data_IF_369205271441
#
_entry.id   IF_369205271441
#
_cell.length_a   1.000
_cell.length_b   1.000
_cell.length_c   1.000
_cell.angle_alpha   90.00
_cell.angle_beta   90.00
_cell.angle_gamma   90.00
#
_symmetry.space_group_name_H-M   'P 1'
#
loop_
_entity.id
_entity.type
_entity.pdbx_description
1 polymer ?
#
# COMPACT_ATOMS: atom_id res chain seq x y z
N UNK A 1 -5.18 -52.67 -7.84
CA UNK A 1 -4.88 -52.26 -7.25
C UNK A 1 -4.95 -50.37 -7.02
N UNK A 2 -5.48 -49.60 -6.34
CA UNK A 2 -5.93 -48.38 -6.56
C UNK A 2 -4.46 -47.14 -6.16
N UNK A 3 -4.47 -46.81 -7.25
CA UNK A 3 -3.99 -45.05 -7.00
C UNK A 3 -4.43 -44.25 -5.94
N UNK A 4 -3.75 -43.36 -5.46
CA UNK A 4 -4.82 -42.26 -4.87
C UNK A 4 -4.17 -41.15 -5.51
N UNK A 5 -5.20 -40.06 -5.70
CA UNK A 5 -5.21 -38.95 -6.14
C UNK A 5 -5.49 -38.06 -5.05
N UNK A 6 -4.54 -37.18 -4.45
CA UNK A 6 -4.40 -36.23 -3.75
C UNK A 6 -3.17 -35.41 -4.04
N UNK A 7 -2.83 -34.56 -4.36
CA UNK A 7 -3.74 -32.98 -4.20
C UNK A 7 -2.40 -31.81 -4.99
N UNK A 8 -3.36 -31.67 -6.14
CA UNK A 8 -3.15 -30.39 -6.78
C UNK A 8 -3.65 -29.58 -6.13
N UNK A 9 -2.70 -28.44 -5.54
CA UNK A 9 -2.76 -27.24 -4.74
C UNK A 9 -2.73 -26.32 -6.17
N UNK A 10 -3.84 -25.99 -6.70
CA UNK A 10 -3.75 -24.52 -7.65
C UNK A 10 -3.01 -23.37 -6.89
N UNK A 11 -2.14 -22.92 -7.38
CA UNK A 11 -1.47 -21.78 -6.96
C UNK A 11 -2.53 -20.93 -7.64
N UNK A 12 -3.02 -20.38 -6.66
CA UNK A 12 -4.01 -18.39 -6.69
C UNK A 12 -3.24 -17.30 -6.82
N UNK A 13 -1.66 -17.39 -6.85
CA UNK A 13 -0.72 -16.11 -6.84
C UNK A 13 -1.50 -16.26 -8.54
N UNK A 14 -1.99 -15.16 -8.22
CA UNK A 14 -2.86 -14.01 -10.00
C UNK A 14 -4.24 -14.38 -10.19
N UNK A 15 -5.12 -13.83 -9.27
CA UNK A 15 -6.27 -12.88 -9.99
C UNK A 15 -6.99 -12.24 -9.34
N UNK A 16 -6.43 -10.84 -8.86
CA UNK A 16 -7.08 -9.76 -8.67
C UNK A 16 -6.75 -8.36 -10.31
N UNK A 17 -6.14 -9.36 -10.94
CA UNK A 17 -5.38 -8.50 -12.39
C UNK A 17 -5.84 -8.78 -14.00
N UNK A 18 -7.05 -9.73 -14.00
CA UNK A 18 -7.49 -9.64 -15.12
C UNK A 18 -9.30 -10.43 -15.20
N UNK A 19 -9.52 -10.31 -13.74
CA UNK A 19 -11.31 -10.64 -13.74
C UNK A 19 -11.99 -9.09 -14.08
N UNK A 20 -12.57 -9.05 -14.84
CA UNK A 20 -13.59 -7.85 -14.75
C UNK A 20 -14.50 -7.89 -14.07
N UNK A 21 -14.73 -7.39 -12.72
CA UNK A 21 -16.08 -7.81 -11.60
C UNK A 21 -17.20 -7.93 -12.02
N UNK A 22 -17.54 -9.37 -11.91
CA UNK A 22 -18.56 -10.15 -12.07
C UNK A 22 -19.46 -8.82 -11.21
N UNK A 23 -20.70 -8.98 -11.87
CA UNK A 23 -21.66 -7.43 -11.38
C UNK A 23 -21.66 -8.39 -10.10
N UNK A 24 -21.50 -7.97 -8.83
CA UNK A 24 -21.94 -8.41 -7.52
C UNK A 24 -21.18 -8.54 -6.70
N UNK A 25 -19.80 -8.47 -7.14
CA UNK A 25 -18.12 -9.13 -6.00
C UNK A 25 -18.47 -7.21 -4.65
N UNK A 26 -18.55 -7.81 -3.85
CA UNK A 26 -18.56 -7.47 -2.21
C UNK A 26 -17.43 -6.38 -2.24
N UNK A 27 -17.89 -5.07 -2.34
CA UNK A 27 -16.78 -3.50 -1.39
C UNK A 27 -16.28 -3.84 -0.02
N UNK A 28 -15.99 -5.10 0.54
CA UNK A 28 -15.74 -5.83 1.86
C UNK A 28 -14.21 -5.30 1.90
N UNK A 29 -13.40 -5.70 0.66
CA UNK A 29 -11.92 -5.82 0.20
C UNK A 29 -11.42 -4.60 0.41
N UNK A 30 -12.24 -3.20 0.07
CA UNK A 30 -11.56 -1.79 -0.37
C UNK A 30 -11.73 -1.07 0.89
N UNK A 31 -11.86 -1.07 2.27
CA UNK A 31 -12.05 0.10 3.02
C UNK A 31 -10.53 0.48 3.82
N UNK A 32 -10.12 1.70 3.39
CA UNK A 32 -8.81 2.31 4.34
C UNK A 32 -8.54 3.06 5.65
N UNK A 33 -8.81 1.79 6.35
CA UNK A 33 -9.03 1.94 7.80
C UNK A 33 -7.29 2.36 8.43
N UNK A 34 -6.54 2.56 8.10
CA UNK A 34 -5.24 2.83 8.56
C UNK A 34 -5.88 4.31 9.70
N UNK A 35 -5.38 4.63 10.52
CA UNK A 35 -5.60 5.59 11.93
C UNK A 35 -4.33 6.41 12.00
N UNK A 36 -4.69 7.98 11.20
CA UNK A 36 -4.09 8.82 10.84
C UNK A 36 -4.52 10.00 11.20
N UNK A 37 -3.55 11.00 12.12
CA UNK A 37 -3.46 12.33 12.34
C UNK A 37 -5.00 12.44 13.64
N UNK A 38 -5.04 11.12 14.45
CA UNK A 38 -6.67 11.52 15.27
C UNK A 38 -7.65 11.07 14.87
N UNK A 39 -7.75 10.65 13.65
CA UNK A 39 -9.12 9.81 13.02
C UNK A 39 -8.87 8.95 11.99
N UNK A 40 -9.98 8.24 11.49
CA UNK A 40 -9.87 7.28 10.46
C UNK A 40 -11.52 7.47 9.68
N UNK A 41 -11.09 7.04 8.17
CA UNK A 41 -12.56 7.02 7.41
C UNK A 41 -13.17 5.77 7.32
N UNK A 42 -14.43 5.90 7.97
CA UNK A 42 -15.69 5.88 7.95
C UNK A 42 -16.71 5.37 7.13
N UNK A 43 -17.14 4.58 6.36
CA UNK A 43 -18.35 4.21 5.74
C UNK A 43 -18.91 3.86 6.69
N UNK A 44 -20.60 5.07 6.26
CA UNK A 44 -21.83 4.83 7.18
C UNK A 44 -23.12 3.85 6.42
N UNK A 45 -23.42 3.36 7.06
CA UNK A 45 -24.29 2.23 6.70
C UNK A 45 -25.50 2.83 6.19
N UNK A 46 -25.81 2.99 4.91
CA UNK A 46 -26.60 3.38 3.89
C UNK A 46 -26.59 3.49 3.25
N UNK A 47 -27.88 3.40 2.08
CA UNK A 47 -28.21 2.88 0.93
C UNK A 47 -27.06 3.63 -0.58
N UNK A 48 -26.57 4.67 0.39
CA UNK A 48 -25.57 5.62 -0.72
C UNK A 48 -24.30 5.16 -0.47
N UNK A 49 -24.09 4.78 0.97
CA UNK A 49 -22.70 4.36 1.26
C UNK A 49 -21.59 5.24 1.10
N UNK A 50 -21.96 6.67 1.61
CA UNK A 50 -21.35 7.59 1.83
C UNK A 50 -19.96 7.67 2.86
N UNK A 51 -18.68 7.86 2.86
CA UNK A 51 -17.69 7.81 4.06
C UNK A 51 -17.63 9.51 4.86
N UNK A 52 -17.31 9.30 5.52
CA UNK A 52 -16.86 10.12 6.45
C UNK A 52 -15.66 9.98 7.50
N UNK A 53 -15.43 10.88 8.60
CA UNK A 53 -14.51 10.17 9.60
C UNK A 53 -14.74 10.30 11.16
N UNK A 54 -14.03 9.73 11.73
CA UNK A 54 -14.52 9.72 13.18
C UNK A 54 -13.20 9.34 14.02
N UNK A 55 -13.35 9.90 14.88
CA UNK A 55 -11.89 9.94 15.87
C UNK A 55 -11.89 8.32 17.05
N UNK A 56 -11.16 8.70 17.71
CA UNK A 56 -10.64 7.42 18.65
C UNK A 56 -12.18 6.42 19.43
N UNK A 57 -12.55 7.62 19.71
CA UNK A 57 -14.49 7.07 20.53
C UNK A 57 -14.90 6.65 19.46
N UNK A 58 -14.72 6.76 18.29
CA UNK A 58 -15.85 6.62 17.32
C UNK A 58 -16.81 7.49 17.37
N UNK A 59 -16.47 9.05 17.67
CA UNK A 59 -17.60 10.26 17.70
C UNK A 59 -16.76 10.64 16.19
N UNK A 60 -18.32 10.95 15.33
CA UNK A 60 -18.20 11.46 14.14
C UNK A 60 -17.42 12.56 14.54
N UNK A 61 -15.99 12.90 13.30
CA UNK A 61 -15.47 14.55 13.18
C UNK A 61 -16.13 15.34 11.86
N UNK A 62 -16.36 14.16 10.90
CA UNK A 62 -16.70 14.68 9.71
C UNK A 62 -17.96 13.89 8.83
N UNK A 63 -19.15 13.97 9.15
CA UNK A 63 -20.22 13.47 8.43
C UNK A 63 -19.90 12.88 7.40
N UNK A 64 -20.78 11.71 7.01
CA UNK A 64 -20.52 10.88 5.93
C UNK A 64 -21.12 11.30 4.09
N UNK A 65 -20.54 11.76 3.63
CA UNK A 65 -20.72 12.22 2.39
C UNK A 65 -20.21 12.51 1.10
N UNK A 66 -19.04 11.74 1.05
CA UNK A 66 -17.69 11.76 0.22
C UNK A 66 -18.27 10.15 -0.52
N UNK A 67 -18.18 10.03 -2.25
CA UNK A 67 -17.93 8.38 -2.39
C UNK A 67 -17.03 7.69 -2.32
N UNK A 68 -15.63 7.97 -1.48
CA UNK A 68 -14.58 7.57 -0.84
C UNK A 68 -13.65 8.25 -0.57
N UNK A 69 -12.90 7.99 0.60
CA UNK A 69 -12.31 8.77 1.48
C UNK A 69 -10.63 8.11 1.38
N UNK A 70 -9.74 8.53 1.47
CA UNK A 70 -8.11 8.26 2.29
C UNK A 70 -7.99 8.76 3.49
N UNK A 71 -7.16 8.45 4.36
CA UNK A 71 -6.68 8.58 5.52
C UNK A 71 -5.37 9.97 5.58
N UNK A 72 -6.10 10.95 6.37
CA UNK A 72 -5.44 12.22 6.29
C UNK A 72 -3.85 12.12 6.15
N UNK A 73 -3.23 12.85 5.37
CA UNK A 73 -1.72 12.84 5.44
C UNK A 73 -1.39 14.02 5.55
N UNK A 74 -0.13 14.83 6.50
CA UNK A 74 -0.24 16.01 6.42
C UNK A 74 -0.86 17.05 6.25
N UNK A 75 -2.27 17.09 6.77
CA UNK A 75 -3.09 18.08 7.26
C UNK A 75 -4.56 17.89 6.48
N UNK A 76 -4.30 16.93 5.26
CA UNK A 76 -5.41 16.52 4.51
C UNK A 76 -5.54 15.10 4.20
N UNK A 77 -6.53 14.76 3.72
CA UNK A 77 -7.34 13.90 3.34
C UNK A 77 -7.64 13.67 1.90
N UNK A 78 -7.57 12.85 1.02
CA UNK A 78 -8.01 12.63 -0.18
C UNK A 78 -10.02 12.15 -0.66
N UNK A 79 -10.38 12.78 -1.10
CA UNK A 79 -11.68 12.86 -1.14
C UNK A 79 -12.69 12.67 -2.30
N UNK A 80 -13.40 11.53 -2.75
CA UNK A 80 -14.05 11.38 -4.05
C UNK A 80 -15.37 11.45 -3.75
N UNK A 81 -16.04 12.81 -5.12
CA UNK A 81 -17.46 12.83 -5.04
C UNK A 81 -17.51 13.29 -6.66
N UNK A 82 -18.75 12.59 -6.71
CA UNK A 82 -19.10 12.49 -8.41
C UNK A 82 -17.98 11.96 -9.23
N UNK A 83 -17.27 11.00 -9.02
CA UNK A 83 -15.73 10.43 -9.46
C UNK A 83 -14.51 11.07 -9.87
N UNK A 84 -14.61 12.19 -9.23
CA UNK A 84 -13.50 13.65 -9.18
C UNK A 84 -13.09 13.44 -7.63
N UNK A 85 -11.79 13.14 -7.50
CA UNK A 85 -10.80 13.75 -6.68
C UNK A 85 -10.21 15.05 -6.13
N UNK A 86 -10.76 15.49 -4.75
CA UNK A 86 -10.28 16.48 -3.84
C UNK A 86 -9.48 16.51 -2.97
N UNK A 87 -9.03 17.44 -1.65
CA UNK A 87 -8.52 17.19 -0.71
C UNK A 87 -9.58 17.83 0.29
N UNK A 88 -9.59 17.71 1.26
CA UNK A 88 -10.52 18.38 2.37
C UNK A 88 -9.31 18.67 3.63
N UNK A 89 -9.33 19.47 4.70
CA UNK A 89 -8.90 19.85 5.63
C UNK A 89 -9.58 18.79 7.12
N UNK A 90 -8.93 18.73 8.30
CA UNK A 90 -9.85 18.68 9.65
C UNK A 90 -11.30 19.26 9.53
N UNK A 91 -11.32 20.14 9.33
CA UNK A 91 -12.69 20.81 9.30
C UNK A 91 -14.20 20.41 8.40
N UNK A 92 -13.20 19.14 7.81
CA UNK A 92 -14.41 18.76 6.36
C UNK A 92 -14.49 19.74 5.07
N UNK A 93 -14.10 20.71 5.29
CA UNK A 93 -14.07 21.55 4.15
C UNK A 93 -12.78 21.37 3.05
N UNK A 94 -13.43 21.55 1.97
CA UNK A 94 -12.14 21.33 0.68
C UNK A 94 -11.29 22.44 0.74
N UNK A 95 -9.80 21.99 0.66
CA UNK A 95 -8.47 22.69 0.75
C UNK A 95 -8.90 22.39 -0.90
N UNK A 96 -9.08 21.54 -1.45
CA UNK A 96 -8.96 21.48 -3.13
C UNK A 96 -10.15 20.76 -3.74
N UNK A 97 -10.60 21.87 -4.52
CA UNK A 97 -12.23 20.99 -4.84
C UNK A 97 -11.74 19.68 -5.86
N UNK A 98 -12.98 18.92 -5.67
CA UNK A 98 -12.86 17.95 -6.60
C UNK A 98 -12.60 18.14 -7.95
N UNK A 99 -11.37 17.51 -8.77
CA UNK A 99 -10.84 17.86 -10.08
C UNK A 99 -10.44 16.93 -10.78
N UNK A 100 -9.36 15.68 -9.99
CA UNK A 100 -8.81 14.91 -10.39
C UNK A 100 -8.98 13.64 -10.77
N UNK A 101 -8.97 13.20 -11.65
CA UNK A 101 -9.34 11.63 -12.55
C UNK A 101 -8.85 10.91 -11.05
N UNK A 102 -7.58 10.87 -10.71
CA UNK A 102 -7.01 9.84 -9.72
C UNK A 102 -6.12 10.58 -9.00
N UNK A 103 -5.92 10.06 -7.65
CA UNK A 103 -5.19 10.94 -6.75
C UNK A 103 -3.88 9.51 -6.24
N UNK A 104 -2.83 10.16 -5.60
CA UNK A 104 -1.88 9.11 -5.26
C UNK A 104 -1.29 7.88 -6.41
N UNK A 105 -1.33 8.14 -7.38
CA UNK A 105 -1.31 7.26 -8.83
C UNK A 105 -0.50 6.11 -8.58
N UNK A 106 -0.81 4.77 -8.19
CA UNK A 106 -0.71 3.87 -8.36
C UNK A 106 -1.91 2.58 -7.46
N UNK A 107 -2.82 2.05 -8.20
CA UNK A 107 -4.12 1.39 -7.63
C UNK A 107 -2.88 0.11 -7.27
N UNK A 108 -1.95 -0.20 -6.47
CA UNK A 108 -1.47 -1.37 -5.96
C UNK A 108 -2.47 -2.41 -4.95
N UNK A 109 -2.98 -3.01 -4.81
CA UNK A 109 -3.51 -3.87 -3.89
C UNK A 109 -2.52 -4.09 -2.79
N UNK A 110 -2.43 -3.11 -1.55
CA UNK A 110 -1.48 -3.68 -0.17
C UNK A 110 -0.73 -2.76 -0.21
N UNK A 111 -0.51 -1.57 -0.99
CA UNK A 111 0.76 -0.40 -0.05
C UNK A 111 -1.19 0.53 0.00
N UNK A 112 -0.57 1.32 0.84
CA UNK A 112 -1.13 2.41 1.74
C UNK A 112 -0.90 3.49 0.56
N UNK A 113 -2.37 4.08 0.02
CA UNK A 113 -2.70 4.94 -1.42
C UNK A 113 -1.47 6.11 -0.85
N UNK A 114 -0.53 6.36 -1.37
CA UNK A 114 0.30 7.66 -1.13
C UNK A 114 -0.38 9.26 -1.63
N UNK A 115 -0.68 9.49 -0.50
CA UNK A 115 -1.07 10.69 -0.61
C UNK A 115 -0.35 11.91 -0.86
N UNK A 116 -0.65 13.01 0.10
CA UNK A 116 0.62 14.09 0.36
C UNK A 116 1.86 13.71 0.73
N UNK A 117 2.60 13.71 0.26
CA UNK A 117 3.73 13.25 0.32
C UNK A 117 5.45 14.48 0.73
N UNK A 118 6.33 14.68 1.46
CA UNK A 118 6.74 15.73 1.21
C UNK A 118 6.32 16.86 0.67
N UNK A 119 5.57 17.44 0.76
CA UNK A 119 4.31 18.45 0.67
C UNK A 119 3.69 18.83 -1.16
N UNK A 120 3.99 17.39 -1.10
CA UNK A 120 3.06 17.37 -2.81
C UNK A 120 2.11 16.14 -3.23
N UNK A 121 1.72 16.32 -4.08
CA UNK A 121 0.57 15.23 -3.85
C UNK A 121 1.02 14.46 -5.75
N UNK A 122 0.73 13.33 -5.80
CA UNK A 122 0.71 12.62 -7.54
C UNK A 122 -0.87 12.70 -7.59
N UNK A 123 -1.30 13.15 -8.59
CA UNK A 123 -2.28 13.29 -9.11
C UNK A 123 -2.38 13.20 -10.98
N UNK A 124 -3.46 12.46 -11.28
CA UNK A 124 -3.81 12.30 -12.82
C UNK A 124 -4.73 13.35 -13.08
N UNK A 125 -4.59 13.89 -13.98
CA UNK A 125 -5.15 14.99 -15.07
C UNK A 125 -4.85 14.89 -16.81
N UNK A 126 -6.09 14.44 -17.31
CA UNK A 126 -5.68 14.30 -19.05
C UNK A 126 -5.28 12.99 -19.20
N UNK A 127 -5.24 11.94 -18.41
CA UNK A 127 -4.25 10.88 -18.71
C UNK A 127 -3.10 10.66 -18.49
N UNK A 128 -2.80 11.67 -17.55
CA UNK A 128 -1.06 12.13 -17.23
C UNK A 128 -1.09 12.29 -15.73
N UNK A 129 -0.19 12.04 -15.38
CA UNK A 129 0.16 12.04 -13.69
C UNK A 129 1.53 13.33 -14.05
N UNK A 130 1.07 14.42 -12.66
CA UNK A 130 1.69 15.74 -12.63
C UNK A 130 1.36 15.44 -10.84
N UNK A 131 2.23 16.76 -10.33
CA UNK A 131 2.52 16.90 -8.77
C UNK A 131 1.63 18.45 -8.44
N UNK A 132 1.08 18.06 -7.56
CA UNK A 132 0.59 19.50 -6.99
C UNK A 132 0.86 19.86 -5.41
N UNK A 133 1.18 20.99 -5.40
CA UNK A 133 1.25 21.37 -4.05
C UNK A 133 -0.31 21.39 -3.07
N UNK A 134 -0.24 21.61 -1.55
CA UNK A 134 -1.93 21.36 -1.00
C UNK A 134 -2.44 22.78 -1.14
N UNK A 135 -1.90 23.54 -2.03
CA UNK A 135 -3.52 24.62 -2.69
C UNK A 135 -3.89 23.96 -4.02
N UNK A 136 -3.83 22.56 -4.66
CA UNK A 136 -3.98 22.38 -5.72
C UNK A 136 -3.45 22.83 -7.12
N UNK A 137 -2.16 23.82 -7.02
CA UNK A 137 -1.52 23.99 -7.92
C UNK A 137 -0.63 23.31 -8.71
N UNK A 138 -0.19 22.79 -9.38
CA UNK A 138 0.83 22.10 -9.99
C UNK A 138 2.38 22.67 -10.42
N UNK A 139 3.05 21.98 -9.26
CA UNK A 139 4.53 21.88 -9.00
C UNK A 139 5.39 21.10 -10.07
N UNK A 140 4.74 20.06 -10.68
CA UNK A 140 5.16 19.48 -11.95
C UNK A 140 3.72 19.25 -12.38
N UNK A 141 3.89 19.64 -14.13
CA UNK A 141 2.64 19.57 -14.79
C UNK A 141 2.73 17.97 -14.88
N UNK A 142 1.37 17.76 -15.23
CA UNK A 142 1.20 16.31 -15.99
C UNK A 142 1.67 16.33 -16.91
N UNK A 143 2.95 14.93 -16.76
CA UNK A 143 3.89 14.39 -17.89
C UNK A 143 4.45 13.10 -18.28
N UNK A 144 3.95 12.44 -16.87
CA UNK A 144 4.28 11.12 -16.79
C UNK A 144 3.17 10.05 -16.86
N UNK A 145 3.39 8.71 -17.64
CA UNK A 145 1.94 8.04 -17.55
C UNK A 145 2.50 7.32 -16.18
N UNK A 146 2.72 7.23 -15.62
CA UNK A 146 2.05 6.95 -14.09
C UNK A 146 3.64 7.40 -13.15
N UNK A 147 3.13 7.17 -11.95
CA UNK A 147 4.52 7.85 -10.67
C UNK A 147 3.90 7.87 -9.24
N UNK A 148 5.11 7.26 -8.58
CA UNK A 148 4.58 7.42 -7.09
C UNK A 148 5.07 8.69 -5.88
N UNK A 149 4.50 8.62 -4.86
CA UNK A 149 4.72 9.88 -4.15
C UNK A 149 6.48 10.15 -3.98
N UNK A 150 6.36 11.49 -3.79
CA UNK A 150 8.13 11.65 -3.41
C UNK A 150 8.47 11.30 -2.03
N UNK A 151 9.75 10.28 -2.30
CA UNK A 151 10.13 9.92 -0.67
C UNK A 151 11.69 9.81 -0.70
N UNK A 152 11.94 10.59 0.58
CA UNK A 152 13.14 11.00 1.01
C UNK A 152 13.89 12.21 -0.58
N UNK A 153 13.37 12.39 -1.02
CA UNK A 153 13.37 13.93 -1.94
C UNK A 153 13.37 13.58 -3.31
N UNK A 154 13.00 12.07 -3.88
CA UNK A 154 13.01 11.55 -4.96
C UNK A 154 11.28 10.71 -5.61
N UNK A 155 10.91 11.02 -6.55
CA UNK A 155 9.72 9.87 -6.84
C UNK A 155 10.06 8.70 -8.00
N UNK A 156 9.55 7.92 -8.12
CA UNK A 156 9.73 6.86 -8.89
C UNK A 156 8.47 7.73 -10.21
N UNK A 157 9.44 7.74 -11.11
CA UNK A 157 8.22 7.91 -12.45
C UNK A 157 8.37 7.50 -13.79
N UNK A 158 7.42 6.72 -14.01
CA UNK A 158 6.88 6.54 -15.68
C UNK A 158 7.06 7.13 -16.97
N UNK A 159 8.54 7.10 -17.72
CA UNK A 159 8.24 8.15 -18.79
C UNK A 159 7.32 7.57 -19.91
N UNK A 160 7.01 8.35 -20.43
CA UNK A 160 5.91 8.08 -21.60
C UNK A 160 6.19 7.64 -23.02
N UNK A 161 7.39 8.31 -23.16
CA UNK A 161 7.82 8.06 -24.55
C UNK A 161 8.61 5.79 -24.54
N UNK A 162 9.26 5.71 -23.31
CA UNK A 162 10.18 4.81 -23.44
C UNK A 162 9.61 3.70 -22.48
N UNK A 163 8.17 3.93 -21.53
CA UNK A 163 7.21 3.10 -20.55
C UNK A 163 8.25 2.78 -19.59
N UNK A 164 9.28 2.78 -19.60
CA UNK A 164 10.55 2.79 -18.43
C UNK A 164 10.04 3.64 -17.20
N UNK A 165 10.61 2.71 -16.11
CA UNK A 165 10.90 3.91 -15.09
C UNK A 165 11.71 4.31 -14.52
N UNK A 166 12.32 5.49 -13.87
CA UNK A 166 13.02 6.25 -13.22
C UNK A 166 12.67 7.11 -12.61
N UNK A 167 13.69 7.81 -11.65
CA UNK A 167 13.36 8.93 -10.76
C UNK A 167 13.60 9.97 -10.78
N UNK A 168 12.66 11.17 -10.77
CA UNK A 168 12.46 12.32 -10.67
C UNK A 168 12.70 13.34 -9.18
N UNK A 169 13.48 14.18 -9.32
CA UNK A 169 13.76 15.47 -8.47
C UNK A 169 12.09 16.06 -8.15
N UNK A 170 12.00 16.92 -7.34
CA UNK A 170 11.45 18.14 -6.70
C UNK A 170 10.68 19.19 -7.69
N UNK A 171 11.92 19.30 -8.71
CA UNK A 171 11.91 19.92 -9.63
C UNK A 171 11.32 19.08 -11.40
N UNK A 172 10.82 18.08 -11.26
CA UNK A 172 10.41 16.99 -12.03
C UNK A 172 11.80 16.65 -13.29
N UNK A 173 12.88 16.94 -13.14
CA UNK A 173 13.93 16.43 -13.39
C UNK A 173 14.61 14.95 -13.65
N UNK A 174 15.07 14.13 -14.43
CA UNK A 174 15.31 12.98 -13.97
C UNK A 174 16.53 12.58 -13.31
N UNK A 175 16.73 12.23 -11.80
CA UNK A 175 17.60 12.41 -11.25
C UNK A 175 18.39 11.05 -11.65
N UNK A 176 17.51 10.28 -11.79
CA UNK A 176 17.92 8.39 -12.40
C UNK A 176 17.10 8.17 -13.76
N UNK A 177 17.76 8.69 -14.59
CA UNK A 177 17.07 8.37 -16.25
C UNK A 177 16.39 6.77 -16.05
N UNK A 178 15.24 6.99 -17.09
CA UNK A 178 13.94 5.60 -17.26
C UNK A 178 14.70 4.07 -17.92
N UNK A 179 14.85 3.61 -17.00
CA UNK A 179 15.53 2.58 -17.52
C UNK A 179 14.96 1.39 -17.04
N UNK A 180 14.80 0.81 -15.40
CA UNK A 180 14.17 -0.09 -15.32
C UNK A 180 12.59 -0.45 -15.96
N UNK A 181 12.40 -1.39 -15.64
CA UNK A 181 10.80 -2.15 -16.52
C UNK A 181 9.96 -1.77 -14.84
N UNK A 182 9.99 -1.94 -13.66
CA UNK A 182 9.51 -1.61 -12.89
C UNK A 182 10.67 -1.01 -11.70
N UNK A 183 9.68 -0.05 -10.81
CA UNK A 183 10.37 0.54 -9.37
C UNK A 183 9.23 0.77 -8.39
N UNK A 184 9.87 0.85 -6.83
CA UNK A 184 9.01 1.44 -6.10
C UNK A 184 9.73 2.75 -5.12
N UNK A 185 8.47 3.20 -4.47
CA UNK A 185 9.48 4.50 -3.86
C UNK A 185 11.18 4.46 -3.17
N UNK A 186 11.80 5.69 -2.93
CA UNK A 186 12.42 5.00 -2.01
C UNK A 186 12.37 5.06 -0.66
N UNK A 187 13.11 4.32 0.40
CA UNK A 187 13.18 4.12 1.54
C UNK A 187 13.93 3.64 2.27
N UNK A 188 14.33 4.37 3.31
CA UNK A 188 16.00 4.21 4.16
C UNK A 188 17.19 4.18 2.97
N UNK A 189 17.12 5.07 2.40
CA UNK A 189 17.93 5.13 1.16
C UNK A 189 18.47 4.23 0.37
N UNK A 190 16.97 3.49 -0.44
CA UNK A 190 17.15 2.39 -1.30
C UNK A 190 15.65 2.26 -1.60
N UNK A 191 15.60 2.32 -3.28
CA UNK A 191 14.63 1.46 -3.68
C UNK A 191 14.67 0.55 -4.44
N UNK A 192 13.22 -0.40 -4.34
CA UNK A 192 13.74 -1.37 -5.29
C UNK A 192 13.20 -1.44 -6.51
N UNK A 193 13.79 -2.13 -7.74
CA UNK A 193 13.93 -1.48 -9.06
C UNK A 193 13.47 -3.01 -9.58
N UNK A 194 12.67 -3.17 -10.68
CA UNK A 194 12.91 -4.60 -12.05
C UNK A 194 13.97 -4.12 -13.08
N UNK A 195 14.58 -4.88 -13.63
CA UNK A 195 14.94 -4.79 -14.89
C UNK A 195 14.14 -5.45 -15.80
N UNK A 196 13.66 -6.71 -15.72
CA UNK A 196 12.76 -7.27 -16.24
C UNK A 196 11.39 -6.64 -16.07
N UNK A 197 10.30 -7.06 -17.08
CA UNK A 197 8.85 -7.35 -16.93
C UNK A 197 8.39 -8.31 -16.14
N UNK A 198 7.26 -7.38 -14.91
CA UNK A 198 7.11 -8.08 -14.16
C UNK A 198 6.22 -9.66 -14.27
N UNK A 199 6.48 -10.35 -13.12
CA UNK A 199 6.47 -12.10 -13.62
C UNK A 199 7.28 -12.83 -14.39
N UNK A 200 8.57 -12.07 -14.63
CA UNK A 200 9.85 -12.58 -14.84
C UNK A 200 10.35 -13.03 -13.52
N UNK A 201 11.48 -14.09 -13.78
CA UNK A 201 11.89 -14.63 -12.77
C UNK A 201 13.35 -13.65 -12.58
N UNK A 202 13.71 -13.33 -11.57
CA UNK A 202 14.55 -12.90 -10.90
C UNK A 202 15.27 -11.67 -11.66
N UNK A 203 14.00 -10.21 -11.66
CA UNK A 203 13.90 -9.25 -12.32
C UNK A 203 14.64 -8.32 -11.84
N UNK A 204 14.24 -8.50 -10.21
CA UNK A 204 14.13 -7.01 -8.70
C UNK A 204 15.43 -7.28 -7.99
N UNK A 205 15.83 -6.36 -7.80
CA UNK A 205 17.25 -5.64 -6.74
C UNK A 205 16.88 -3.88 -6.39
N UNK A 206 17.89 -3.84 -5.79
CA UNK A 206 17.83 -2.46 -4.71
C UNK A 206 19.12 -1.48 -5.61
N UNK A 207 18.61 -0.31 -5.21
CA UNK A 207 19.86 0.68 -5.70
C UNK A 207 19.57 2.00 -4.73
N UNK A 208 20.82 2.37 -4.65
CA UNK A 208 20.88 3.69 -4.06
C UNK A 208 20.32 4.92 -4.91
N UNK A 209 20.42 6.34 -4.03
CA UNK A 209 20.10 7.33 -4.71
C UNK A 209 21.12 7.76 -6.04
N UNK A 210 21.89 7.05 -6.48
CA UNK A 210 23.02 7.66 -7.24
C UNK A 210 22.70 6.56 -8.75
N UNK A 211 21.24 5.97 -8.43
CA UNK A 211 21.29 4.67 -9.23
C UNK A 211 21.64 3.72 -9.27
N UNK A 212 22.99 3.62 -8.38
CA UNK A 212 23.55 1.95 -8.11
C UNK A 212 22.98 0.97 -7.37
N UNK A 213 22.96 -0.08 -8.19
CA UNK A 213 22.67 -1.33 -7.66
C UNK A 213 23.31 -1.45 -6.12
N UNK A 214 22.96 -1.44 -5.21
CA UNK A 214 23.47 -2.29 -3.60
C UNK A 214 23.02 -3.69 -3.58
N UNK A 215 21.72 -4.16 -4.11
CA UNK A 215 21.58 -5.95 -4.19
C UNK A 215 21.48 -5.32 -5.90
N UNK A 216 22.17 -6.85 -7.06
CA UNK A 216 21.73 -6.80 -7.89
C UNK A 216 20.66 -7.22 -8.05
N UNK A 217 19.60 -7.34 -9.30
CA UNK A 217 18.69 -8.42 -9.78
C UNK A 217 18.73 -9.68 -9.39
N UNK A 218 17.62 -10.03 -8.65
CA UNK A 218 18.02 -11.97 -8.28
C UNK A 218 16.88 -12.43 -7.72
N UNK A 219 16.01 -11.29 -7.22
CA UNK A 219 14.33 -11.83 -6.61
C UNK A 219 13.60 -11.69 -7.66
N UNK A 220 12.92 -12.48 -7.78
CA UNK A 220 11.05 -13.07 -8.32
C UNK A 220 10.34 -11.34 -8.02
N UNK A 221 10.59 -11.15 -7.14
CA UNK A 221 9.76 -9.13 -6.17
C UNK A 221 10.41 -9.24 -5.13
N UNK A 222 11.02 -8.14 -5.00
CA UNK A 222 11.14 -7.53 -3.49
C UNK A 222 10.30 -6.35 -3.37
N UNK A 223 9.90 -5.75 -2.07
CA UNK A 223 8.85 -4.95 -1.72
C UNK A 223 10.10 -3.93 -0.96
N UNK A 224 9.56 -2.57 -0.72
CA UNK A 224 10.17 -1.37 -0.42
C UNK A 224 10.63 -2.05 1.15
N UNK A 225 11.94 -1.44 1.31
CA UNK A 225 12.50 -1.20 3.04
C UNK A 225 11.41 -0.69 3.67
N UNK A 226 10.97 -1.28 5.17
CA UNK A 226 10.52 -0.73 6.61
C UNK A 226 11.49 -1.27 7.88
N UNK A 227 11.25 -0.29 8.16
CA UNK A 227 11.79 -0.69 9.93
C UNK A 227 13.46 -1.44 9.74
N UNK A 228 14.48 -1.44 8.49
CA UNK A 228 15.07 -2.06 8.49
C UNK A 228 15.46 -3.28 7.27
N UNK A 229 14.33 -3.29 7.20
CA UNK A 229 13.85 -4.87 6.45
C UNK A 229 12.71 -4.83 5.19
N UNK A 230 13.29 -5.42 4.29
CA UNK A 230 12.52 -6.08 3.32
C UNK A 230 12.11 -7.13 2.64
N UNK A 231 10.65 -7.74 2.56
CA UNK A 231 10.12 -8.74 1.92
C UNK A 231 10.52 -9.28 0.82
N UNK A 232 11.37 -9.90 -0.15
CA UNK A 232 11.82 -10.51 -1.38
C UNK A 232 11.35 -12.04 -1.06
N UNK A 233 10.88 -12.27 -2.62
CA UNK A 233 10.90 -13.36 -2.97
C UNK A 233 11.73 -14.19 -3.81
N UNK A 234 12.10 -15.08 -3.77
CA UNK A 234 12.71 -15.81 -4.57
C UNK A 234 11.94 -17.16 -5.51
N UNK A 235 11.84 -17.82 -7.00
CA UNK A 235 11.52 -18.33 -7.42
C UNK A 235 12.55 -20.28 -7.48
N UNK A 236 11.91 -21.36 -6.87
CA UNK A 236 12.69 -22.28 -6.67
C UNK A 236 11.65 -23.16 -6.86
N UNK A 237 12.00 -24.27 -7.94
CA UNK A 237 11.30 -24.98 -8.43
C UNK A 237 9.70 -24.69 -8.78
N UNK A 238 9.45 -23.37 -9.22
CA UNK A 238 7.73 -23.32 -9.08
C UNK A 238 6.84 -22.42 -8.33
N UNK A 239 8.22 -22.45 -6.94
CA UNK A 239 7.26 -22.57 -5.79
C UNK A 239 8.17 -20.92 -5.48
N UNK A 240 7.11 -19.85 -4.96
CA UNK A 240 7.86 -18.69 -4.48
C UNK A 240 8.48 -18.75 -2.91
N UNK A 241 9.29 -18.78 -2.73
CA UNK A 241 9.80 -18.37 -1.16
C UNK A 241 10.28 -16.99 -0.76
N UNK A 242 9.52 -16.38 0.13
CA UNK A 242 9.58 -15.27 1.00
C UNK A 242 10.74 -15.56 2.01
N UNK A 243 11.82 -14.15 2.48
CA UNK A 243 12.46 -14.16 3.31
C UNK A 243 12.72 -12.55 3.29
N UNK A 244 12.96 -12.24 4.47
CA UNK A 244 12.92 -10.66 5.14
C UNK A 244 14.65 -10.68 4.79
N UNK A 245 15.16 -9.29 4.17
CA UNK A 245 16.53 -9.43 3.86
C UNK A 245 16.81 -7.21 4.68
N UNK A 246 17.71 -7.22 4.83
CA UNK A 246 18.34 -6.04 5.50
C UNK A 246 18.55 -5.19 4.50
N UNK A 247 19.61 -4.30 4.42
CA UNK A 247 19.30 -3.25 3.06
C UNK A 247 20.26 -3.36 2.38
N UNK A 248 21.67 -4.41 2.63
CA UNK A 248 22.31 -5.21 2.13
C UNK A 248 22.17 -6.58 1.27
N UNK A 249 20.99 -7.04 1.85
CA UNK A 249 21.08 -7.93 1.05
C UNK A 249 20.80 -8.97 1.63
N UNK A 250 21.13 -8.88 3.20
CA UNK A 250 21.52 -9.86 4.17
C UNK A 250 19.95 -10.80 4.46
N UNK A 251 19.77 -12.33 4.70
CA UNK A 251 19.18 -12.55 5.31
C UNK A 251 19.21 -12.33 6.41
N UNK A 252 17.78 -11.96 7.40
CA UNK A 252 17.42 -11.62 8.51
C UNK A 252 16.66 -12.73 8.86
N UNK A 253 15.29 -13.49 8.43
CA UNK A 253 15.20 -14.40 8.30
C UNK A 253 13.78 -14.84 7.56
N UNK A 254 13.56 -16.09 7.11
CA UNK A 254 12.36 -17.03 6.26
C UNK A 254 11.22 -17.31 6.86
N UNK A 255 10.32 -16.37 6.15
CA UNK A 255 8.84 -16.48 6.93
C UNK A 255 8.38 -18.01 6.18
N UNK A 256 7.63 -18.66 6.48
CA UNK A 256 7.26 -19.92 6.58
C UNK A 256 5.34 -19.56 6.15
N UNK A 257 5.01 -18.73 5.21
CA UNK A 257 3.73 -18.38 4.77
C UNK A 257 3.02 -17.19 4.66
N UNK A 258 3.51 -15.50 4.25
CA UNK A 258 3.59 -14.52 3.55
C UNK A 258 2.39 -14.73 3.04
N UNK A 259 1.07 -14.97 3.13
CA UNK A 259 0.34 -14.39 2.43
C UNK A 259 -0.64 -12.97 3.08
N UNK A 260 0.15 -11.79 1.78
CA UNK A 260 -0.27 -10.70 2.04
C UNK A 260 0.33 -9.88 2.72
N UNK A 261 0.26 -8.10 2.16
CA UNK A 261 1.06 -7.17 2.38
C UNK A 261 2.03 -7.39 3.76
N UNK A 262 3.22 -7.04 3.83
CA UNK A 262 4.26 -7.59 4.72
C UNK A 262 5.21 -5.85 5.16
N UNK A 263 4.36 -4.91 5.20
CA UNK A 263 5.11 -3.67 5.77
C UNK A 263 5.03 -3.54 7.26
N UNK A 264 6.29 -3.63 7.18
CA UNK A 264 6.12 -3.61 9.36
C UNK A 264 5.39 -2.33 9.29
N UNK A 265 5.08 -2.09 10.54
CA UNK A 265 4.55 -0.90 11.47
C UNK A 265 4.70 -1.15 12.71
N UNK A 266 5.54 0.07 13.40
CA UNK A 266 5.82 0.20 14.45
C UNK A 266 6.58 -0.87 15.09
N UNK A 267 7.00 -1.24 14.04
CA UNK A 267 7.80 -2.97 14.64
C UNK A 267 7.25 -4.12 14.71
N UNK A 268 5.83 -4.35 14.33
CA UNK A 268 5.26 -5.18 14.22
C UNK A 268 4.55 -5.30 12.66
N UNK A 269 4.28 -6.74 12.25
CA UNK A 269 3.86 -7.04 10.82
C UNK A 269 2.67 -8.20 11.25
N UNK A 270 1.84 -8.35 10.35
CA UNK A 270 0.74 -9.08 10.10
C UNK A 270 1.15 -10.53 9.81
N UNK A 271 0.45 -11.40 10.32
CA UNK A 271 1.21 -12.25 9.19
C UNK A 271 -0.12 -13.40 9.67
N UNK A 272 -0.09 -14.61 8.47
CA UNK A 272 -1.62 -15.59 8.25
C UNK A 272 -1.24 -17.16 9.00
N UNK A 273 -1.33 -17.21 9.71
CA UNK A 273 -1.59 -18.89 10.54
C UNK A 273 -2.00 -19.96 9.30
N UNK A 274 -1.32 -21.25 9.77
CA UNK A 274 -2.04 -22.32 8.36
C UNK A 274 -3.67 -22.53 8.75
N UNK A 275 -4.28 -21.85 9.63
CA UNK A 275 -5.48 -22.07 10.05
C UNK A 275 -6.34 -20.79 9.27
N UNK A 276 -5.49 -19.93 8.45
CA UNK A 276 -5.63 -18.51 7.82
C UNK A 276 -5.96 -17.37 8.88
N UNK A 277 -5.52 -17.81 10.09
CA UNK A 277 -6.02 -16.64 10.97
C UNK A 277 -4.71 -15.45 11.42
N UNK A 278 -4.74 -14.19 10.91
CA UNK A 278 -4.41 -13.52 11.38
C UNK A 278 -3.38 -13.02 12.70
N UNK A 279 -2.56 -12.98 12.95
CA UNK A 279 -1.68 -12.56 14.15
C UNK A 279 -0.62 -11.64 13.54
N UNK A 280 -0.05 -11.42 14.50
CA UNK A 280 1.42 -10.08 14.69
C UNK A 280 2.39 -10.82 14.83
N UNK A 281 3.89 -10.63 14.65
CA UNK A 281 5.22 -11.00 14.11
C UNK A 281 5.66 -9.54 14.64
N UNK A 282 6.84 -9.80 15.37
CA UNK A 282 8.17 -8.62 15.66
C UNK A 282 9.20 -8.78 14.77
N UNK A 283 9.56 -7.93 14.84
CA UNK A 283 11.05 -8.12 13.80
C UNK A 283 12.29 -9.13 13.78
N UNK A 284 12.36 -9.87 15.18
CA UNK A 284 12.80 -11.28 15.08
C UNK A 284 12.35 -12.63 14.52
N UNK A 285 10.84 -12.16 13.92
CA UNK A 285 9.86 -13.24 13.45
C UNK A 285 9.05 -13.97 14.79
N UNK A 286 9.24 -13.85 16.02
CA UNK A 286 8.30 -13.99 17.49
C UNK A 286 7.04 -13.32 17.26
N UNK A 287 5.82 -14.76 17.41
CA UNK A 287 4.48 -14.10 17.15
C UNK A 287 4.34 -12.93 18.93
N UNK A 288 3.75 -12.21 18.23
CA UNK A 288 3.58 -10.97 19.54
C UNK A 288 2.16 -10.97 19.41
N UNK A 289 1.11 -11.10 18.77
CA UNK A 289 0.00 -11.12 18.58
C UNK A 289 -0.81 -12.32 18.49
N UNK A 290 -1.29 -13.76 18.53
CA UNK A 290 -1.55 -15.00 18.67
C UNK A 290 -2.56 -14.81 17.13
N UNK A 291 -2.53 -15.65 16.38
CA UNK A 291 -3.50 -15.56 15.46
C UNK A 291 -4.53 -15.89 15.83
N UNK A 292 -5.77 -15.06 15.60
CA UNK A 292 -7.23 -14.68 16.21
C UNK A 292 -8.28 -13.94 15.20
N UNK A 293 -7.59 -13.19 14.64
CA UNK A 293 -8.44 -12.62 13.62
C UNK A 293 -8.23 -13.28 12.02
N UNK A 294 -10.00 -12.67 11.46
CA UNK A 294 -10.05 -13.23 10.53
C UNK A 294 -9.04 -12.13 9.45
N UNK A 295 -8.56 -10.85 9.61
CA UNK A 295 -7.97 -10.52 9.18
C UNK A 295 -7.13 -9.60 9.95
N UNK A 296 -6.32 -8.89 9.19
CA UNK A 296 -5.33 -7.98 10.04
C UNK A 296 -4.44 -7.04 8.90
N UNK A 297 -4.61 -5.59 9.26
CA UNK A 297 -3.70 -4.57 9.18
C UNK A 297 -2.67 -4.11 10.03
N UNK A 298 -1.79 -3.25 9.21
CA UNK A 298 -0.42 -2.94 10.01
C UNK A 298 -0.79 -1.95 11.22
N UNK A 299 0.24 -1.63 12.27
CA UNK A 299 -0.15 -0.41 13.09
C UNK A 299 0.41 0.58 12.32
N UNK A 300 -0.32 1.91 13.26
CA UNK A 300 -0.26 2.61 12.64
C UNK A 300 -1.20 3.53 14.60
N UNK A 301 -0.39 4.54 14.63
CA UNK A 301 -0.49 5.49 15.98
C UNK A 301 -0.63 4.27 17.28
N UNK A 302 0.04 3.25 17.21
CA UNK A 302 -0.42 2.27 18.40
C UNK A 302 -1.56 1.42 18.02
N UNK A 303 -2.48 1.47 16.94
CA UNK A 303 -3.56 0.57 16.87
C UNK A 303 -3.34 -0.07 15.30
N UNK A 304 -3.98 -1.20 15.17
CA UNK A 304 -4.14 -2.47 14.27
C UNK A 304 -5.84 -2.73 14.06
N UNK A 305 -6.26 -2.30 13.13
CA UNK A 305 -7.35 -2.76 12.18
C UNK A 305 -7.26 -4.38 12.09
N UNK A 306 -8.59 -5.00 12.58
CA UNK A 306 -8.65 -6.49 12.36
C UNK A 306 -10.29 -6.88 12.09
N UNK A 307 -10.53 -7.39 11.37
CA UNK A 307 -11.74 -8.01 11.11
C UNK A 307 -11.82 -9.26 12.60
N UNK A 308 -12.67 -9.19 13.54
CA UNK A 308 -12.47 -10.15 14.40
C UNK A 308 -13.98 -11.50 13.97
N UNK A 309 -14.70 -11.15 13.12
CA UNK A 309 -15.70 -12.16 12.85
C UNK A 309 -16.49 -11.57 11.62
N UNK A 310 -16.96 -12.36 10.45
CA UNK A 310 -18.34 -12.49 9.48
C UNK A 310 -18.96 -10.70 9.95
N UNK A 311 -18.18 -9.57 9.34
CA UNK A 311 -18.99 -8.22 9.32
C UNK A 311 -19.04 -7.41 10.60
N UNK A 312 -17.94 -8.27 11.31
CA UNK A 312 -17.05 -7.31 12.75
C UNK A 312 -16.10 -6.68 12.53
N UNK A 313 -16.04 -5.23 12.25
CA UNK A 313 -14.44 -5.10 12.26
C UNK A 313 -13.95 -4.26 13.78
N UNK A 314 -12.85 -4.20 14.27
CA UNK A 314 -12.62 -3.75 15.30
C UNK A 314 -10.95 -2.92 14.99
N UNK A 315 -10.84 -2.35 16.51
CA UNK A 315 -9.58 -1.73 16.57
C UNK A 315 -9.11 -2.36 17.67
N UNK A 316 -7.11 -2.91 17.76
CA UNK A 316 -6.82 -3.50 18.29
C UNK A 316 -5.54 -2.29 19.26
N UNK A 317 -5.38 -2.71 20.24
CA UNK A 317 -3.80 -1.99 20.80
C UNK A 317 -2.34 -3.43 20.59
N UNK A 318 -1.58 -2.96 20.67
CA UNK A 318 0.01 -3.50 20.71
C UNK A 318 0.08 -4.85 21.92
N UNK A 319 -1.16 -4.88 21.71
CA UNK A 319 -1.09 -6.50 23.21
C UNK A 319 -2.32 -7.26 22.19
N UNK A 320 -2.48 -6.16 21.35
CA UNK A 320 -3.93 -7.48 20.81
C UNK A 320 -5.99 -6.93 21.51
N UNK A 321 -5.62 -6.53 22.31
CA UNK A 321 -7.10 -5.98 23.31
C UNK A 321 -7.53 -5.45 22.52
N UNK A 322 -9.23 -5.51 21.83
CA UNK A 322 -10.17 -4.95 21.29
C UNK A 322 -10.25 -3.51 22.59
N UNK A 323 -9.85 -2.32 21.37
CA UNK A 323 -10.50 -1.07 21.88
C UNK A 323 -11.68 -0.46 21.11
N UNK A 324 -12.13 -0.94 20.23
CA UNK A 324 -12.85 -0.72 19.50
C UNK A 324 -13.77 -1.76 18.68
N UNK A 325 -15.35 -2.00 18.85
CA UNK A 325 -15.36 -2.90 17.44
C UNK A 325 -16.68 -1.88 17.06
N UNK A 326 -17.32 -2.77 15.79
CA UNK A 326 -18.28 -2.17 14.80
C UNK A 326 -19.04 -3.46 14.00
N UNK A 327 -20.29 -3.90 13.98
CA UNK A 327 -20.71 -4.51 12.81
C UNK A 327 -20.79 -3.36 12.27
N UNK A 328 -20.83 -3.97 10.75
CA UNK A 328 -20.84 -3.30 9.64
C UNK A 328 -21.75 -3.77 8.12
#
# INVERSE_FOLDING_TARGET
MKIPATLLLSFSIFLFANAKPAHGARFEQWLPFKFSEGVVACPKISPERKVGFIDRDGKTVIDARFDAARPFNQGLAAVRVKGKWGYIGHDGKYAIEPQFDAVGVLDYPGDDPMDFSEDCAAVRSEDLVGFIDKTGKFVIPPKFTSAWAFNEGLAAAQDRFSGKWGFIDKQGKWAIKPTFADALSFSEGVAAVSTKPRGADAGWGYINKSGSFVVKPQYALALAHHDGLALVLTLDNGTYKGKYIDKKGDAAFTSINCHGSSAYGEGLAPFLSEDRKAGFIDKSGRVVIEPQFQEARTFSEGLAVVRIDDGQWGLIDRKGKVVLSRTI
#
